data_IF_446144901736
#
_entry.id   IF_446144901736
#
_cell.length_a   1.000
_cell.length_b   1.000
_cell.length_c   1.000
_cell.angle_alpha   90.00
_cell.angle_beta   90.00
_cell.angle_gamma   90.00
#
_symmetry.space_group_name_H-M   'P 1'
#
loop_
_entity.id
_entity.type
_entity.pdbx_description
1 polymer ?
#
# COMPACT_ATOMS: atom_id res chain seq x y z
N UNK A 1 32.24 -32.06 28.94
CA UNK A 1 30.93 -32.78 28.48
C UNK A 1 29.77 -31.89 28.64
N UNK A 2 29.35 -31.50 27.51
CA UNK A 2 28.05 -31.65 26.44
C UNK A 2 27.19 -30.56 27.41
N UNK A 3 26.22 -30.11 26.82
CA UNK A 3 25.23 -29.83 25.30
C UNK A 3 25.11 -29.22 24.60
N UNK A 4 25.59 -28.77 23.16
CA UNK A 4 25.35 -27.60 22.45
C UNK A 4 23.88 -27.74 21.87
N UNK A 5 23.09 -27.11 22.00
CA UNK A 5 21.29 -27.01 21.33
C UNK A 5 21.39 -26.49 20.12
N UNK A 6 21.61 -26.48 18.74
CA UNK A 6 21.50 -26.04 17.56
C UNK A 6 20.25 -25.49 17.59
N UNK A 7 19.53 -24.37 17.53
CA UNK A 7 18.42 -23.78 16.79
C UNK A 7 18.41 -23.86 15.44
N UNK A 8 17.47 -24.48 14.70
CA UNK A 8 17.80 -23.64 12.97
C UNK A 8 17.26 -22.32 12.60
N UNK A 9 18.37 -21.98 12.00
CA UNK A 9 17.67 -20.59 11.23
C UNK A 9 16.95 -20.83 9.76
N UNK A 10 16.00 -19.90 10.28
CA UNK A 10 14.77 -20.09 9.01
C UNK A 10 16.06 -19.75 7.97
N UNK A 11 16.42 -19.66 7.09
CA UNK A 11 16.93 -19.27 5.98
C UNK A 11 15.79 -18.79 4.87
N UNK A 12 15.21 -17.24 5.26
CA UNK A 12 14.49 -17.24 3.94
C UNK A 12 14.99 -16.98 2.89
N UNK A 13 14.48 -17.14 1.94
CA UNK A 13 14.77 -18.07 -0.19
C UNK A 13 14.62 -16.48 -0.43
N UNK A 14 15.60 -15.36 -0.34
CA UNK A 14 15.71 -14.05 -1.08
C UNK A 14 15.56 -14.72 -2.65
N UNK A 15 14.51 -14.70 -3.16
CA UNK A 15 14.68 -14.89 -4.86
C UNK A 15 15.55 -13.10 -5.30
N UNK A 16 16.16 -13.35 -6.47
CA UNK A 16 16.47 -12.19 -6.98
C UNK A 16 15.69 -11.35 -7.99
N UNK A 17 14.86 -10.42 -7.06
CA UNK A 17 14.17 -9.50 -8.29
C UNK A 17 14.68 -9.47 -9.41
N UNK A 18 14.21 -9.41 -10.83
CA UNK A 18 14.87 -9.00 -12.33
C UNK A 18 14.59 -7.54 -11.63
N UNK A 19 15.76 -7.03 -12.24
CA UNK A 19 15.93 -5.73 -12.29
C UNK A 19 14.85 -4.85 -12.87
N UNK A 20 14.33 -3.71 -12.62
CA UNK A 20 13.21 -3.08 -13.52
C UNK A 20 14.12 -2.27 -15.10
N UNK A 21 13.93 -3.35 -15.70
CA UNK A 21 14.57 -2.24 -17.07
C UNK A 21 13.33 -2.53 -17.96
N UNK A 22 12.79 -1.03 -18.15
CA UNK A 22 12.14 -0.62 -19.34
C UNK A 22 10.39 -1.47 -19.06
N UNK A 23 9.66 -0.40 -17.79
CA UNK A 23 8.13 -0.39 -18.25
C UNK A 23 8.12 1.26 -18.11
N UNK A 24 8.77 2.00 -18.98
CA UNK A 24 8.29 3.29 -19.17
C UNK A 24 7.66 4.00 -20.19
N UNK A 25 6.83 2.75 -20.80
CA UNK A 25 6.34 3.16 -21.93
C UNK A 25 4.75 2.65 -22.78
N UNK A 26 4.19 3.32 -20.73
CA UNK A 26 2.59 2.01 -20.63
C UNK A 26 1.63 3.43 -20.45
N UNK A 27 2.15 4.15 -19.71
CA UNK A 27 1.82 5.32 -19.02
C UNK A 27 1.46 6.55 -19.49
N UNK A 28 1.95 6.50 -20.86
CA UNK A 28 2.04 8.25 -21.26
C UNK A 28 0.21 8.45 -22.30
N UNK A 29 -0.73 7.76 -22.23
CA UNK A 29 -1.41 7.64 -22.88
C UNK A 29 -3.51 7.76 -22.23
N UNK A 30 -2.73 8.22 -20.65
CA UNK A 30 -3.99 8.25 -20.30
C UNK A 30 -4.51 9.93 -19.92
N UNK A 31 -3.66 10.91 -20.58
CA UNK A 31 -3.82 12.47 -20.51
C UNK A 31 -4.91 12.72 -21.92
N UNK A 32 -5.43 11.60 -22.42
CA UNK A 32 -6.05 12.59 -23.17
C UNK A 32 -7.93 12.54 -23.15
N UNK A 33 -7.84 13.91 -22.86
CA UNK A 33 -9.71 13.73 -22.82
C UNK A 33 -10.25 13.25 -23.92
N UNK A 34 -11.26 12.14 -23.68
CA UNK A 34 -12.31 12.30 -23.65
C UNK A 34 -13.49 11.96 -22.88
N UNK A 35 -14.33 12.45 -23.41
CA UNK A 35 -15.76 13.03 -22.52
C UNK A 35 -16.38 11.85 -21.63
N UNK A 36 -16.02 12.33 -20.37
CA UNK A 36 -17.00 11.66 -19.91
C UNK A 36 -18.06 11.43 -19.28
N UNK A 37 -19.10 10.42 -20.06
CA UNK A 37 -20.06 9.72 -19.80
C UNK A 37 -20.24 9.10 -18.28
N UNK A 38 -20.94 9.87 -17.49
CA UNK A 38 -20.71 9.84 -16.19
C UNK A 38 -21.83 8.17 -15.91
N UNK A 39 -20.36 7.28 -16.04
CA UNK A 39 -21.09 5.96 -15.21
C UNK A 39 -21.35 6.17 -13.66
N UNK A 40 -22.93 5.94 -13.89
CA UNK A 40 -23.40 4.91 -12.67
C UNK A 40 -22.68 3.87 -12.11
N UNK A 41 -22.71 3.53 -11.24
CA UNK A 41 -22.50 2.16 -10.67
C UNK A 41 -23.33 1.62 -10.83
N UNK A 42 -23.00 0.30 -11.12
CA UNK A 42 -24.06 -0.82 -11.73
C UNK A 42 -25.16 -0.93 -10.98
N UNK A 43 -26.49 -0.74 -11.24
CA UNK A 43 -26.95 -1.13 -10.64
C UNK A 43 -26.59 -3.01 -10.39
N UNK A 44 -27.16 -3.51 -9.65
CA UNK A 44 -27.07 -5.06 -8.72
C UNK A 44 -28.06 -5.70 -9.69
N UNK A 45 -26.64 -6.74 -10.90
CA UNK A 45 -27.39 -7.54 -11.65
C UNK A 45 -25.80 -8.34 -11.94
N UNK A 46 -26.75 -9.35 -11.44
CA UNK A 46 -26.48 -10.59 -11.53
C UNK A 46 -25.37 -11.11 -10.73
N UNK A 47 -25.90 -11.60 -9.35
CA UNK A 47 -25.50 -12.23 -7.86
C UNK A 47 -23.38 -12.72 -8.82
N UNK A 48 -22.63 -12.33 -8.43
CA UNK A 48 -21.20 -13.09 -8.38
C UNK A 48 -21.54 -13.45 -7.47
N UNK A 49 -21.10 -14.88 -7.40
CA UNK A 49 -21.63 -15.59 -6.56
C UNK A 49 -20.67 -15.56 -4.86
N UNK A 50 -21.29 -14.85 -3.79
CA UNK A 50 -21.22 -14.74 -2.47
C UNK A 50 -19.69 -15.53 -2.22
N UNK A 51 -18.81 -14.89 -1.75
CA UNK A 51 -17.67 -16.17 -0.96
C UNK A 51 -18.21 -16.78 -0.15
N UNK A 52 -18.26 -17.80 -0.10
CA UNK A 52 -18.70 -18.99 1.13
C UNK A 52 -18.67 -17.96 2.44
N UNK A 53 -19.61 -18.42 3.42
CA UNK A 53 -19.92 -17.39 4.62
C UNK A 53 -18.90 -17.80 5.64
N UNK A 54 -17.93 -18.84 5.43
CA UNK A 54 -17.17 -19.43 5.83
C UNK A 54 -15.54 -19.22 5.48
N UNK A 55 -15.24 -17.97 4.35
CA UNK A 55 -14.44 -17.66 3.67
C UNK A 55 -13.26 -17.03 4.47
N UNK A 56 -12.18 -17.66 4.09
CA UNK A 56 -11.02 -17.13 5.64
C UNK A 56 -10.79 -16.01 5.30
N UNK A 57 -10.82 -14.79 6.06
CA UNK A 57 -10.48 -13.71 5.88
C UNK A 57 -8.86 -13.23 5.77
N UNK A 58 -8.06 -14.13 6.23
CA UNK A 58 -6.97 -14.03 6.89
C UNK A 58 -6.18 -13.65 4.61
N UNK A 59 -5.44 -13.11 4.49
CA UNK A 59 -5.16 -13.09 3.50
C UNK A 59 -4.49 -14.01 2.50
N UNK A 60 -4.80 -14.28 1.30
CA UNK A 60 -4.20 -15.67 0.22
C UNK A 60 -2.71 -15.77 0.79
N UNK A 61 -1.80 -15.35 0.40
CA UNK A 61 -0.37 -15.68 0.85
C UNK A 61 0.04 -15.95 2.24
N UNK A 62 -1.10 -15.35 3.02
CA UNK A 62 -0.90 -15.70 4.31
C UNK A 62 -1.36 -17.78 5.18
N UNK A 63 -2.10 -17.90 4.15
CA UNK A 63 -2.67 -19.32 4.43
C UNK A 63 -1.93 -19.98 4.56
N UNK A 64 -2.28 -21.65 4.92
CA UNK A 64 -1.42 -22.61 5.06
C UNK A 64 -1.70 -23.65 3.62
N UNK A 65 -0.91 -23.87 2.96
CA UNK A 65 -0.99 -24.72 1.53
C UNK A 65 -1.92 -26.17 1.93
N UNK A 66 -3.27 -26.29 2.08
CA UNK A 66 -3.84 -27.48 2.58
C UNK A 66 -4.84 -27.71 1.86
N UNK A 67 -4.89 -27.09 0.51
CA UNK A 67 -5.70 -27.99 -0.34
C UNK A 67 -4.99 -29.08 -1.78
N UNK A 68 -4.95 -29.71 -1.81
CA UNK A 68 -4.26 -30.86 -2.72
C UNK A 68 -5.21 -30.61 -4.17
N UNK A 69 -4.57 -30.03 -5.39
CA UNK A 69 -5.33 -30.09 -6.39
C UNK A 69 -4.77 -30.46 -7.97
N UNK A 70 -5.04 -31.82 -8.25
CA UNK A 70 -4.92 -32.29 -9.25
C UNK A 70 -4.41 -31.47 -10.36
N UNK A 71 -3.14 -31.94 -11.18
CA UNK A 71 -2.71 -31.06 -12.71
C UNK A 71 -3.99 -30.77 -13.68
N UNK A 72 -4.57 -31.62 -14.23
CA UNK A 72 -5.70 -31.52 -15.07
C UNK A 72 -6.69 -30.70 -14.55
N UNK A 73 -7.42 -30.25 -12.70
CA UNK A 73 -8.13 -29.54 -12.67
C UNK A 73 -8.08 -28.13 -12.77
N UNK A 74 -6.33 -27.90 -12.17
CA UNK A 74 -5.65 -26.65 -12.33
C UNK A 74 -5.61 -25.90 -13.39
N UNK A 75 -5.09 -27.27 -14.57
CA UNK A 75 -5.27 -26.39 -16.22
C UNK A 75 -6.62 -26.45 -16.62
N UNK A 76 -7.59 -26.96 -15.83
CA UNK A 76 -9.01 -26.67 -16.04
C UNK A 76 -9.59 -25.64 -15.67
N UNK A 77 -9.21 -25.12 -14.45
CA UNK A 77 -9.37 -23.69 -14.00
C UNK A 77 -8.79 -22.33 -14.36
N UNK A 78 -7.43 -23.02 -15.24
CA UNK A 78 -6.83 -21.70 -15.45
C UNK A 78 -7.41 -21.28 -17.05
N UNK A 79 -7.66 -22.53 -18.13
CA UNK A 79 -8.64 -22.46 -19.35
C UNK A 79 -10.01 -21.59 -18.94
N UNK A 80 -10.52 -21.85 -18.32
CA UNK A 80 -12.09 -21.17 -17.61
C UNK A 80 -11.91 -19.69 -17.01
N UNK A 81 -10.93 -19.33 -16.28
CA UNK A 81 -10.30 -18.31 -15.79
C UNK A 81 -9.92 -17.26 -16.91
N UNK A 82 -8.97 -17.46 -17.94
CA UNK A 82 -8.96 -16.97 -18.88
C UNK A 82 -9.41 -16.74 -19.79
N UNK A 83 -10.42 -17.71 -20.41
CA UNK A 83 -11.56 -17.38 -20.98
C UNK A 83 -12.46 -16.33 -20.41
N UNK A 84 -12.46 -16.33 -19.14
CA UNK A 84 -13.31 -14.49 -18.66
C UNK A 84 -12.37 -13.30 -19.06
N UNK A 85 -11.30 -13.58 -19.04
CA UNK A 85 -10.64 -12.33 -19.50
C UNK A 85 -11.07 -10.98 -20.82
N UNK A 86 -11.81 -9.71 -20.73
CA UNK A 86 -12.39 -9.52 -21.92
C UNK A 86 -10.89 -9.14 -22.69
N UNK A 87 -11.24 -9.01 -24.36
CA UNK A 87 -10.19 -8.69 -25.22
C UNK A 87 -9.70 -7.16 -24.59
N UNK A 88 -10.46 -6.33 -24.22
CA UNK A 88 -10.46 -5.12 -23.92
C UNK A 88 -8.88 -4.86 -23.00
N UNK A 89 -9.04 -6.04 -21.58
CA UNK A 89 -8.28 -5.78 -20.98
C UNK A 89 -7.43 -6.61 -20.67
N UNK A 90 -6.70 -6.89 -21.47
CA UNK A 90 -5.75 -8.32 -21.71
C UNK A 90 -4.66 -8.78 -20.72
N UNK A 91 -4.10 -7.21 -19.61
CA UNK A 91 -3.45 -7.15 -18.21
C UNK A 91 -3.62 -8.03 -17.69
N UNK A 92 -5.18 -8.46 -17.18
CA UNK A 92 -5.61 -9.38 -16.61
C UNK A 92 -5.22 -10.67 -16.63
N UNK A 93 -4.60 -10.95 -18.02
CA UNK A 93 -4.11 -12.28 -17.75
C UNK A 93 -2.62 -12.06 -16.66
N UNK A 94 -2.00 -11.10 -16.66
CA UNK A 94 -0.88 -11.09 -15.60
C UNK A 94 -1.58 -11.47 -14.32
N UNK A 95 -2.58 -10.53 -13.84
CA UNK A 95 -3.48 -10.77 -12.38
C UNK A 95 -3.78 -12.52 -12.34
N UNK A 96 -3.87 -13.03 -13.43
CA UNK A 96 -4.66 -14.51 -13.33
C UNK A 96 -3.45 -14.73 -12.85
N UNK A 97 -2.12 -14.64 -13.47
CA UNK A 97 -1.22 -15.50 -13.10
C UNK A 97 -0.30 -15.10 -11.62
N UNK A 98 -0.68 -13.89 -10.96
CA UNK A 98 -0.37 -13.52 -9.82
C UNK A 98 -1.08 -13.95 -8.61
N UNK A 99 -2.66 -14.29 -8.98
CA UNK A 99 -3.35 -15.02 -8.10
C UNK A 99 -3.25 -16.56 -7.95
N UNK A 100 -2.96 -16.99 -9.22
CA UNK A 100 -2.27 -18.35 -8.68
C UNK A 100 -0.83 -18.18 -8.43
N UNK A 101 -0.23 -17.57 -8.57
CA UNK A 101 1.18 -17.43 -7.59
C UNK A 101 0.85 -17.49 -6.11
N UNK A 102 0.00 -16.70 -5.67
CA UNK A 102 0.03 -16.65 -4.37
C UNK A 102 -0.98 -17.60 -3.40
N UNK A 103 -1.96 -17.72 -4.44
CA UNK A 103 -2.31 -19.25 -4.05
C UNK A 103 -1.79 -20.65 -4.22
N UNK A 104 -0.45 -20.52 -4.66
CA UNK A 104 0.26 -21.85 -4.64
C UNK A 104 1.25 -21.72 -3.58
N UNK A 105 1.85 -22.89 -2.97
CA UNK A 105 3.24 -23.24 -2.23
C UNK A 105 4.06 -23.88 -3.22
N UNK A 106 4.84 -23.70 -2.78
CA UNK A 106 6.59 -24.15 -3.40
C UNK A 106 5.78 -26.21 -3.50
N UNK A 107 5.89 -26.65 -4.36
CA UNK A 107 5.34 -28.09 -4.27
C UNK A 107 6.53 -28.99 -3.19
N UNK A 108 6.53 -29.80 -2.08
CA UNK A 108 7.22 -30.35 -2.18
C UNK A 108 8.15 -31.32 -3.00
N UNK A 109 9.31 -31.66 -2.67
CA UNK A 109 9.76 -32.72 -3.85
C UNK A 109 10.02 -34.24 -3.34
N UNK A 110 8.65 -34.47 -4.15
CA UNK A 110 8.05 -35.58 -4.41
C UNK A 110 9.41 -36.71 -4.75
N UNK A 111 10.28 -37.40 -3.86
CA UNK A 111 10.84 -38.45 -3.88
C UNK A 111 10.23 -39.45 -4.95
N UNK A 112 9.13 -39.85 -5.53
CA UNK A 112 8.31 -40.49 -6.44
C UNK A 112 8.06 -40.06 -7.79
N UNK A 113 8.68 -40.45 -9.09
CA UNK A 113 8.33 -39.75 -10.21
C UNK A 113 6.99 -40.60 -10.76
N UNK A 114 6.58 -41.51 -10.39
CA UNK A 114 5.35 -42.05 -10.66
C UNK A 114 4.29 -41.31 -9.60
N UNK A 115 4.42 -40.70 -8.84
CA UNK A 115 3.13 -40.23 -8.07
C UNK A 115 2.18 -38.91 -8.51
N UNK A 116 0.66 -38.78 -8.60
CA UNK A 116 0.61 -37.44 -9.25
C UNK A 116 1.13 -36.69 -9.00
N UNK A 117 1.66 -35.45 -9.95
CA UNK A 117 1.56 -34.00 -9.41
C UNK A 117 0.70 -33.59 -8.97
N UNK A 118 0.06 -32.96 -7.52
CA UNK A 118 -0.08 -32.62 -6.61
C UNK A 118 -0.10 -30.99 -6.67
N UNK A 119 -0.45 -29.96 -6.69
CA UNK A 119 -0.36 -28.76 -6.30
C UNK A 119 -1.22 -28.39 -5.10
N UNK A 120 -0.33 -28.11 -3.94
CA UNK A 120 -0.97 -27.50 -2.76
C UNK A 120 -1.24 -26.29 -2.80
N UNK A 121 -2.59 -26.07 -2.88
CA UNK A 121 -3.10 -24.32 -2.54
C UNK A 121 -3.64 -23.96 -1.60
N UNK A 122 -3.44 -22.98 -1.31
CA UNK A 122 -3.87 -21.79 -0.31
C UNK A 122 -5.24 -21.85 0.11
N UNK A 123 -6.44 -22.09 -0.80
CA UNK A 123 -7.13 -21.95 -1.11
C UNK A 123 -8.17 -23.29 -2.19
N UNK A 124 -9.48 -23.49 -1.98
CA UNK A 124 -9.94 -24.65 -2.80
C UNK A 124 -9.65 -23.43 -4.01
N UNK A 125 -10.19 -24.69 -5.36
CA UNK A 125 -10.63 -23.74 -6.64
C UNK A 125 -11.63 -22.63 -6.76
N UNK A 126 -12.65 -23.29 -6.31
CA UNK A 126 -13.90 -22.31 -6.48
C UNK A 126 -14.25 -21.51 -5.41
N UNK A 127 -12.85 -21.00 -4.15
CA UNK A 127 -13.19 -19.65 -3.64
C UNK A 127 -12.05 -19.27 -4.42
N UNK A 128 -10.71 -19.49 -5.23
CA UNK A 128 -10.13 -19.09 -6.36
C UNK A 128 -10.78 -18.42 -7.51
N UNK A 129 -12.10 -19.58 -8.00
CA UNK A 129 -12.80 -19.03 -9.14
C UNK A 129 -13.88 -17.87 -8.33
N UNK A 130 -14.22 -17.68 -7.30
CA UNK A 130 -14.99 -16.37 -6.66
C UNK A 130 -14.16 -15.37 -6.69
N UNK A 131 -12.80 -15.38 -6.36
CA UNK A 131 -12.21 -14.04 -5.86
C UNK A 131 -11.91 -13.63 -7.29
N UNK A 132 -11.58 -14.59 -8.61
CA UNK A 132 -11.46 -14.43 -9.98
C UNK A 132 -12.18 -13.57 -10.64
N UNK A 133 -13.69 -13.77 -10.75
CA UNK A 133 -14.63 -13.63 -10.91
C UNK A 133 -15.41 -11.91 -9.99
N UNK A 134 -15.28 -12.26 -9.18
CA UNK A 134 -14.93 -10.62 -8.25
C UNK A 134 -14.20 -9.25 -8.99
N UNK A 135 -12.79 -9.83 -9.07
CA UNK A 135 -11.97 -9.37 -10.11
C UNK A 135 -12.48 -8.77 -11.29
N UNK A 136 -12.90 -9.79 -12.39
CA UNK A 136 -12.92 -9.71 -13.59
C UNK A 136 -14.56 -8.77 -13.88
N UNK A 137 -15.51 -9.05 -13.04
CA UNK A 137 -16.82 -8.83 -12.90
C UNK A 137 -17.13 -7.14 -12.30
N UNK A 138 -17.07 -6.83 -11.40
CA UNK A 138 -16.76 -6.41 -10.31
C UNK A 138 -15.88 -5.29 -10.41
N UNK A 139 -14.69 -5.22 -10.96
CA UNK A 139 -13.71 -4.28 -10.75
C UNK A 139 -13.14 -4.24 -9.18
N UNK A 140 -13.60 -4.88 -8.91
CA UNK A 140 -12.57 -5.05 -7.46
C UNK A 140 -11.41 -5.35 -7.54
N UNK A 141 -10.37 -4.25 -6.87
CA UNK A 141 -8.87 -4.12 -6.82
C UNK A 141 -8.43 -5.93 -6.79
N UNK A 142 -7.45 -5.88 -7.67
CA UNK A 142 -6.46 -7.01 -7.37
C UNK A 142 -6.18 -6.99 -6.37
N UNK A 143 -5.58 -6.23 -5.46
CA UNK A 143 -5.08 -6.61 -4.11
C UNK A 143 -5.73 -6.80 -2.97
N UNK A 144 -6.92 -6.37 -2.89
CA UNK A 144 -8.53 -6.42 -2.25
C UNK A 144 -8.63 -8.09 -2.66
N UNK A 145 -8.59 -8.41 -3.99
CA UNK A 145 -8.75 -9.91 -3.80
C UNK A 145 -7.41 -10.81 -3.38
N UNK A 146 -6.92 -10.32 -3.31
CA UNK A 146 -5.55 -11.56 -2.60
C UNK A 146 -5.24 -11.21 -1.33
N UNK A 147 -5.50 -10.16 -0.95
CA UNK A 147 -5.55 -9.43 0.34
C UNK A 147 -4.11 -9.00 0.39
N UNK A 148 -2.91 -8.45 -0.29
CA UNK A 148 -1.92 -8.01 -0.29
C UNK A 148 -1.70 -7.22 -1.73
N UNK A 149 -0.42 -6.33 -1.33
CA UNK A 149 -0.04 -5.33 -2.35
C UNK A 149 1.68 -5.65 -2.16
N UNK A 150 2.45 -6.02 -3.19
CA UNK A 150 3.67 -5.46 -3.36
C UNK A 150 4.42 -4.09 -3.45
N UNK A 151 4.90 -3.79 -2.28
CA UNK A 151 4.96 -1.90 -2.17
C UNK A 151 6.74 -2.45 -1.81
N UNK A 152 7.70 -1.40 -2.50
CA UNK A 152 9.06 -1.11 -2.13
C UNK A 152 9.43 -3.12 -2.26
N UNK A 153 10.09 -3.21 -0.91
CA UNK A 153 10.83 -4.49 -1.03
C UNK A 153 10.06 -5.95 0.07
N UNK A 154 8.71 -4.89 0.33
CA UNK A 154 7.20 -5.54 1.24
C UNK A 154 6.18 -6.06 0.37
N UNK A 155 5.74 -7.08 1.46
CA UNK A 155 4.56 -7.60 0.88
C UNK A 155 3.42 -7.33 1.99
N UNK A 156 2.70 -5.94 1.84
CA UNK A 156 1.80 -5.52 3.11
C UNK A 156 0.56 -6.32 2.90
N UNK A 157 -0.06 -6.29 3.49
CA UNK A 157 -1.39 -6.95 3.67
C UNK A 157 -2.45 -5.75 3.45
N UNK A 158 -3.63 -5.72 3.26
CA UNK A 158 -4.49 -4.51 2.50
C UNK A 158 -5.79 -5.61 2.62
N UNK A 159 -7.00 -4.59 3.29
CA UNK A 159 -8.53 -5.23 2.61
C UNK A 159 -9.44 -3.56 2.51
N UNK A 160 -10.39 -4.02 1.76
CA UNK A 160 -11.57 -3.16 2.26
C UNK A 160 -11.55 -2.00 3.25
N UNK A 161 -11.34 -1.16 3.17
CA UNK A 161 -11.45 0.21 4.16
C UNK A 161 -10.06 0.65 4.39
N UNK A 162 -8.95 0.09 3.88
CA UNK A 162 -7.58 0.59 3.76
C UNK A 162 -7.57 1.14 2.29
N UNK A 163 -6.57 2.27 2.25
CA UNK A 163 -6.19 2.84 1.16
C UNK A 163 -4.77 1.71 0.45
N UNK A 164 -5.03 1.04 -1.16
CA UNK A 164 -3.91 0.50 -1.62
C UNK A 164 -2.91 1.09 -1.12
N UNK A 165 -1.62 0.95 -1.20
CA UNK A 165 -0.27 1.46 -1.40
C UNK A 165 0.38 1.89 -2.62
N UNK A 166 0.74 3.57 -3.09
CA UNK A 166 1.08 3.51 -4.70
C UNK A 166 1.99 3.22 -4.41
N UNK A 167 2.84 3.01 -6.02
CA UNK A 167 4.06 3.02 -6.23
C UNK A 167 5.09 4.25 -6.25
N UNK A 168 4.23 5.34 -5.90
CA UNK A 168 4.95 6.66 -6.14
C UNK A 168 5.22 7.11 -5.11
N UNK A 169 4.53 7.05 -4.17
CA UNK A 169 4.61 6.95 -2.53
C UNK A 169 6.04 6.11 -2.05
N UNK A 170 6.55 5.08 -2.45
CA UNK A 170 8.26 4.52 -2.29
C UNK A 170 9.09 5.54 -1.90
N UNK A 171 8.95 6.67 -2.76
CA UNK A 171 10.00 7.44 -2.84
C UNK A 171 10.41 8.61 -1.38
N UNK A 172 8.57 8.51 -0.92
CA UNK A 172 8.92 8.71 0.42
C UNK A 172 10.02 8.17 1.39
N UNK A 173 9.83 6.73 1.48
CA UNK A 173 11.06 6.05 1.91
C UNK A 173 12.19 6.42 1.67
N UNK A 174 13.18 6.88 0.70
CA UNK A 174 13.97 6.74 -0.33
C UNK A 174 14.45 8.34 0.52
N UNK A 175 13.61 9.28 0.62
CA UNK A 175 13.86 10.83 1.10
C UNK A 175 14.17 10.83 2.61
N UNK A 176 13.22 10.12 3.42
CA UNK A 176 13.77 9.86 4.25
C UNK A 176 14.82 8.96 5.15
N UNK A 177 15.46 8.05 4.29
CA UNK A 177 16.68 7.63 4.11
C UNK A 177 18.09 8.74 3.90
N UNK A 178 17.42 9.59 3.16
CA UNK A 178 18.88 10.49 2.91
C UNK A 178 18.54 11.76 4.31
N UNK A 179 17.65 11.54 5.04
CA UNK A 179 18.10 12.31 6.01
C UNK A 179 19.30 12.27 7.23
N UNK A 180 19.90 13.08 7.44
CA UNK A 180 21.45 12.75 8.27
C UNK A 180 20.51 12.56 9.54
N UNK A 181 21.28 11.77 10.05
CA UNK A 181 20.73 11.26 11.55
C UNK A 181 19.76 10.37 11.58
N UNK A 182 18.81 9.88 10.59
CA UNK A 182 17.57 9.48 10.35
C UNK A 182 17.26 8.31 11.22
N UNK A 183 18.18 7.72 11.66
CA UNK A 183 17.84 5.84 12.03
C UNK A 183 18.31 5.97 13.29
N UNK A 184 18.36 7.11 14.10
CA UNK A 184 18.45 7.43 15.45
C UNK A 184 17.05 8.32 16.06
N UNK A 185 16.19 8.63 14.99
CA UNK A 185 15.19 9.92 15.22
C UNK A 185 13.94 9.44 15.54
N UNK A 186 12.99 9.89 15.98
CA UNK A 186 11.44 9.70 15.56
C UNK A 186 11.11 10.74 14.98
N UNK A 187 9.98 8.93 14.18
CA UNK A 187 9.43 9.72 13.08
C UNK A 187 7.60 9.57 13.28
N UNK A 188 6.92 10.35 12.82
CA UNK A 188 5.53 10.10 12.59
C UNK A 188 5.11 9.97 11.24
N UNK A 189 4.48 8.84 10.79
CA UNK A 189 3.51 8.46 10.14
C UNK A 189 1.81 8.88 10.29
N UNK A 190 1.37 9.94 9.43
CA UNK A 190 0.20 10.23 9.67
C UNK A 190 -0.48 10.17 8.79
N UNK A 191 -1.88 9.63 9.02
CA UNK A 191 -2.58 8.78 7.91
C UNK A 191 -2.17 7.05 7.63
N UNK A 192 -1.50 6.63 8.36
CA UNK A 192 -0.50 5.62 8.03
C UNK A 192 -1.19 4.34 6.84
N UNK A 193 -2.80 4.25 7.42
CA UNK A 193 -3.17 3.43 6.42
C UNK A 193 -2.90 1.72 6.79
N UNK A 194 -2.18 1.04 5.35
CA UNK A 194 -2.04 -0.28 6.02
C UNK A 194 -0.42 -0.39 6.58
N UNK A 195 -0.15 0.76 7.03
CA UNK A 195 1.16 0.84 7.93
C UNK A 195 2.47 0.57 6.52
N UNK A 196 2.44 0.94 5.64
CA UNK A 196 3.73 0.29 4.66
C UNK A 196 4.60 1.25 4.73
N UNK A 197 4.50 2.69 4.94
CA UNK A 197 5.60 3.94 5.33
C UNK A 197 6.32 3.24 6.63
N UNK A 198 5.40 3.50 7.21
CA UNK A 198 5.92 2.81 9.16
C UNK A 198 6.69 2.04 9.33
N UNK A 199 6.34 0.55 8.68
CA UNK A 199 7.38 -1.10 8.37
C UNK A 199 8.40 0.08 7.61
N UNK A 200 8.52 0.25 6.70
CA UNK A 200 9.42 0.46 5.94
C UNK A 200 10.66 1.18 6.17
N UNK A 201 10.06 2.29 6.89
CA UNK A 201 11.30 3.20 7.76
C UNK A 201 11.82 2.73 9.07
N UNK A 202 10.33 1.54 9.95
CA UNK A 202 11.45 1.55 10.72
C UNK A 202 12.09 0.12 10.65
N UNK A 203 12.20 -0.60 9.60
CA UNK A 203 13.19 -1.14 9.15
C UNK A 203 14.37 -0.71 8.69
N UNK A 204 14.65 0.09 8.74
CA UNK A 204 16.10 1.38 8.21
C UNK A 204 16.37 1.64 9.58
N UNK A 205 15.59 2.20 10.96
CA UNK A 205 15.93 2.89 12.28
C UNK A 205 16.61 1.60 12.99
N UNK A 206 17.84 2.72 13.71
CA UNK A 206 18.46 1.74 14.31
C UNK A 206 18.06 2.05 15.65
N UNK A 207 18.49 1.15 16.86
CA UNK A 207 17.89 1.08 17.89
C UNK A 207 17.09 1.77 18.80
N UNK A 208 17.99 3.03 18.54
CA UNK A 208 17.05 4.43 19.57
C UNK A 208 15.51 5.11 18.49
N UNK A 209 15.71 4.65 17.36
CA UNK A 209 14.79 5.19 16.61
C UNK A 209 13.15 4.38 16.29
N UNK A 210 12.43 5.28 16.36
CA UNK A 210 10.73 5.13 16.68
C UNK A 210 10.16 5.64 15.18
N UNK A 211 8.83 5.12 14.83
CA UNK A 211 8.01 5.65 14.32
C UNK A 211 6.73 5.47 15.26
N UNK A 212 5.94 6.89 15.28
CA UNK A 212 4.70 6.76 15.80
C UNK A 212 3.84 6.82 14.57
N UNK A 213 2.67 5.87 14.23
CA UNK A 213 1.81 6.14 13.20
C UNK A 213 0.38 6.39 13.80
N UNK A 214 0.19 7.10 13.01
CA UNK A 214 -1.56 7.21 13.09
C UNK A 214 -2.38 7.21 12.05
N UNK A 215 -4.01 7.19 12.89
CA UNK A 215 -5.04 6.90 11.76
C UNK A 215 -6.06 6.74 12.49
N UNK A 216 -7.38 7.80 11.41
CA UNK A 216 -8.53 7.94 12.09
C UNK A 216 -8.85 6.41 12.07
N UNK A 217 -9.16 5.50 11.16
CA UNK A 217 -9.86 4.63 10.39
C UNK A 217 -8.99 2.69 11.19
N UNK A 218 -10.44 2.26 12.28
CA UNK A 218 -9.83 1.29 12.78
C UNK A 218 -9.59 0.44 12.21
N UNK A 219 -10.04 0.39 10.97
CA UNK A 219 -10.04 -0.63 9.93
C UNK A 219 -7.96 -0.58 9.65
N UNK A 220 -7.92 0.38 9.20
CA UNK A 220 -6.32 0.91 8.98
C UNK A 220 -5.20 0.28 10.60
N UNK A 221 -5.61 0.84 10.92
CA UNK A 221 -5.02 0.58 12.28
C UNK A 221 -5.21 -1.04 12.64
N UNK A 222 -5.98 -1.57 12.40
CA UNK A 222 -6.16 -3.22 12.69
C UNK A 222 -5.18 -3.97 11.65
N UNK A 223 -4.76 -3.22 10.21
CA UNK A 223 -4.35 -3.79 9.43
C UNK A 223 -2.59 -3.24 9.46
N UNK A 224 -2.46 -2.50 10.01
CA UNK A 224 -1.16 -1.29 10.09
C UNK A 224 -0.23 -2.48 11.23
N UNK A 225 -1.30 -2.97 12.33
CA UNK A 225 -0.70 -3.48 13.27
C UNK A 225 -0.59 -5.08 12.69
N UNK A 226 -0.89 -5.51 11.83
CA UNK A 226 -0.85 -6.63 11.22
C UNK A 226 0.63 -6.97 10.49
N UNK A 227 0.81 -5.80 10.07
CA UNK A 227 1.85 -5.64 8.89
C UNK A 227 2.78 -5.70 10.17
N UNK A 228 2.97 -4.26 11.09
CA UNK A 228 4.25 -4.33 11.88
C UNK A 228 4.43 -5.38 12.36
N UNK A 229 3.30 -6.36 12.91
CA UNK A 229 3.53 -7.70 13.37
C UNK A 229 4.66 -8.65 12.96
N UNK A 230 3.98 -8.90 11.69
CA UNK A 230 4.62 -9.88 10.30
C UNK A 230 5.82 -9.07 10.17
N UNK A 231 6.56 -8.29 9.91
CA UNK A 231 7.75 -7.67 10.21
C UNK A 231 8.36 -7.83 11.59
N UNK A 232 8.12 -7.75 12.51
CA UNK A 232 8.98 -7.91 13.56
C UNK A 232 9.45 -6.56 13.96
N UNK A 233 8.76 -5.53 13.85
CA UNK A 233 9.02 -4.16 13.87
C UNK A 233 8.12 -3.40 15.34
N UNK A 234 7.72 -4.44 15.85
CA UNK A 234 6.42 -3.97 16.69
C UNK A 234 7.35 -3.25 18.12
N UNK A 235 8.54 -2.74 17.98
CA UNK A 235 9.62 -2.36 19.25
C UNK A 235 10.05 -1.01 18.67
N UNK A 236 9.47 -0.84 17.11
CA UNK A 236 9.94 0.46 16.79
C UNK A 236 8.93 1.23 17.03
N UNK A 237 7.81 0.44 16.03
CA UNK A 237 6.69 1.16 15.37
C UNK A 237 5.06 0.77 16.95
N UNK A 238 5.16 2.13 17.02
CA UNK A 238 3.62 2.32 17.80
C UNK A 238 2.45 2.77 16.95
N UNK A 239 1.16 2.46 16.43
CA UNK A 239 0.08 2.97 16.05
C UNK A 239 -1.10 3.06 17.13
N UNK A 240 -1.34 4.50 16.97
CA UNK A 240 -2.15 5.21 17.49
C UNK A 240 -3.22 5.60 16.73
N UNK A 241 -4.81 5.51 17.35
CA UNK A 241 -5.62 5.94 16.51
C UNK A 241 -5.90 7.05 17.22
N UNK A 242 -6.40 8.01 15.88
CA UNK A 242 -6.61 9.38 16.19
C UNK A 242 -6.78 10.24 14.71
N UNK A 243 -6.87 11.66 15.18
CA UNK A 243 -6.39 12.62 13.78
C UNK A 243 -5.51 12.55 13.67
N UNK A 244 -4.61 12.64 12.76
CA UNK A 244 -3.04 13.40 12.09
C UNK A 244 -2.28 13.98 13.77
N UNK A 245 -1.70 14.23 14.43
CA UNK A 245 -1.32 14.99 15.37
C UNK A 245 -2.02 14.62 16.94
N UNK A 246 -3.00 14.73 17.08
CA UNK A 246 -4.08 14.52 18.39
C UNK A 246 -3.10 13.18 19.32
N UNK A 247 -3.13 12.44 18.53
CA UNK A 247 -2.45 11.12 19.26
C UNK A 247 -0.92 11.25 20.12
N UNK A 248 -0.10 12.70 19.69
CA UNK A 248 1.40 12.97 19.55
C UNK A 248 1.22 14.16 20.44
N UNK A 249 0.84 14.22 21.74
CA UNK A 249 0.85 14.87 22.27
C UNK A 249 2.45 15.18 23.06
N UNK A 250 2.16 13.76 23.54
CA UNK A 250 3.33 13.33 24.37
C UNK A 250 4.46 13.39 24.04
N UNK A 251 4.69 13.48 22.30
CA UNK A 251 5.95 13.76 21.59
C UNK A 251 6.33 14.69 21.22
N UNK A 252 5.11 15.78 21.01
CA UNK A 252 5.24 17.00 20.52
C UNK A 252 6.43 18.06 20.45
N UNK A 253 7.29 18.52 19.65
CA UNK A 253 8.42 19.09 19.55
C UNK A 253 9.85 18.13 19.21
N UNK A 254 9.67 16.89 19.29
CA UNK A 254 10.49 15.74 19.11
C UNK A 254 10.66 14.68 18.19
N UNK A 255 9.94 14.87 17.37
CA UNK A 255 9.96 14.52 16.05
C UNK A 255 11.10 14.78 15.16
N UNK A 256 12.17 13.96 14.50
CA UNK A 256 13.06 14.56 13.52
C UNK A 256 12.55 14.22 12.16
N UNK A 257 11.06 13.75 12.17
CA UNK A 257 10.38 13.94 11.04
C UNK A 257 8.72 13.68 11.01
N UNK A 258 8.05 14.36 10.04
CA UNK A 258 7.03 14.13 9.99
C UNK A 258 6.39 13.66 8.48
N UNK A 259 5.80 12.95 8.05
CA UNK A 259 5.46 11.76 6.60
C UNK A 259 3.68 11.37 6.90
N UNK A 260 3.51 12.39 5.39
CA UNK A 260 2.09 11.91 5.02
C UNK A 260 2.29 11.53 3.55
N UNK A 261 0.91 10.44 3.33
CA UNK A 261 0.14 10.58 1.88
C UNK A 261 -1.10 10.89 2.82
N UNK A 262 -1.69 12.13 2.69
CA UNK A 262 -2.85 12.04 3.12
C UNK A 262 -4.14 11.99 2.40
N UNK A 263 -5.04 12.09 2.45
CA UNK A 263 -6.07 12.65 1.05
C UNK A 263 -5.92 13.62 0.21
N UNK A 264 -6.30 13.98 -0.70
CA UNK A 264 -5.16 14.86 -1.50
C UNK A 264 -6.51 14.98 -2.84
N UNK A 265 -7.43 14.19 -3.08
CA UNK A 265 -8.15 14.62 -4.80
C UNK A 265 -9.11 15.54 -4.32
N UNK A 266 -9.29 16.58 -4.79
CA UNK A 266 -10.62 17.00 -4.87
C UNK A 266 -11.92 16.32 -4.85
N UNK A 267 -12.87 16.85 -4.02
CA UNK A 267 -14.21 16.52 -3.95
C UNK A 267 -14.70 15.84 -5.29
N UNK A 268 -15.01 16.84 -5.82
CA UNK A 268 -15.44 16.96 -7.55
C UNK A 268 -15.04 16.43 -8.23
N UNK A 269 -13.63 15.46 -8.42
CA UNK A 269 -12.67 15.13 -8.91
C UNK A 269 -12.94 13.28 -8.91
N UNK A 270 -13.79 12.98 -7.52
CA UNK A 270 -14.02 11.27 -7.00
C UNK A 270 -14.82 10.86 -8.19
N UNK A 271 -16.14 11.21 -8.94
CA UNK A 271 -16.66 10.92 -9.50
C UNK A 271 -15.86 10.15 -10.91
N UNK A 272 -15.00 10.95 -11.03
CA UNK A 272 -14.12 10.65 -12.24
C UNK A 272 -13.09 9.14 -12.16
N UNK A 273 -12.65 9.29 -10.96
CA UNK A 273 -12.09 7.82 -10.55
C UNK A 273 -12.21 6.95 -11.28
N UNK A 274 -11.17 6.26 -11.38
CA UNK A 274 -11.09 4.41 -12.37
C UNK A 274 -12.19 3.58 -11.10
N UNK A 275 -12.95 2.73 -11.74
CA UNK A 275 -13.82 1.99 -10.81
C UNK A 275 -12.71 1.41 -9.86
N UNK A 276 -12.08 0.36 -10.09
CA UNK A 276 -11.71 0.25 -8.93
C UNK A 276 -10.91 0.97 -7.99
N UNK A 277 -10.51 2.12 -8.33
CA UNK A 277 -10.56 3.47 -6.79
C UNK A 277 -11.89 3.78 -6.60
N UNK A 278 -12.57 4.34 -7.15
CA UNK A 278 -13.89 5.52 -6.73
C UNK A 278 -14.74 4.61 -6.22
N UNK A 279 -15.20 3.14 -6.68
CA UNK A 279 -16.37 2.11 -5.61
C UNK A 279 -15.32 1.34 -4.81
N UNK A 280 -14.33 1.31 -4.51
CA UNK A 280 -14.09 0.17 -3.75
C UNK A 280 -13.21 0.33 -2.69
N UNK A 281 -12.01 1.31 -2.96
CA UNK A 281 -11.83 2.61 -1.78
C UNK A 281 -12.14 3.06 -0.91
N UNK A 282 -11.95 3.24 0.26
CA UNK A 282 -12.46 4.22 1.20
C UNK A 282 -12.04 5.61 1.20
N UNK A 283 -12.91 6.44 0.72
CA UNK A 283 -13.78 8.02 0.40
C UNK A 283 -12.81 8.75 1.13
N UNK A 284 -12.54 8.24 2.94
CA UNK A 284 -11.83 8.78 3.52
C UNK A 284 -10.51 9.26 3.10
N UNK A 285 -9.96 8.02 2.87
CA UNK A 285 -8.88 8.29 2.41
C UNK A 285 -8.36 8.86 1.29
N UNK A 286 -9.57 9.35 0.34
CA UNK A 286 -8.89 9.86 -1.07
C UNK A 286 -9.73 11.47 -1.10
N UNK A 287 -10.81 11.53 -0.90
CA UNK A 287 -11.51 13.24 -0.39
C UNK A 287 -10.44 13.91 -0.15
N UNK A 288 -9.95 14.51 -0.59
CA UNK A 288 -9.02 15.65 0.22
C UNK A 288 -9.33 17.32 0.67
N UNK A 289 -10.64 17.01 0.33
CA UNK A 289 -11.58 18.32 0.23
C UNK A 289 -12.04 19.44 -0.84
N UNK A 290 -12.69 20.28 -1.21
CA UNK A 290 -13.20 21.11 -2.32
C UNK A 290 -12.00 21.26 -3.37
N UNK A 291 -10.90 21.70 -2.42
CA UNK A 291 -9.60 21.90 -3.22
C UNK A 291 -8.59 21.01 -3.60
N UNK A 292 -8.90 19.68 -2.76
CA UNK A 292 -7.78 18.76 -2.45
C UNK A 292 -6.75 19.17 -1.33
N UNK A 293 -7.17 20.51 -0.76
CA UNK A 293 -5.91 20.90 0.54
C UNK A 293 -6.28 20.47 1.71
N UNK A 294 -7.97 20.24 1.91
CA UNK A 294 -8.23 20.43 3.45
C UNK A 294 -7.18 19.87 4.20
N UNK A 295 -6.95 18.65 4.19
CA UNK A 295 -5.42 17.84 4.89
C UNK A 295 -4.02 17.89 5.00
N UNK A 296 -3.94 18.76 3.57
CA UNK A 296 -2.34 19.40 3.58
C UNK A 296 -2.33 20.64 4.26
N UNK A 297 -3.23 21.60 3.95
CA UNK A 297 -2.79 22.69 4.88
C UNK A 297 -3.53 22.23 6.49
N UNK A 298 -4.00 21.54 7.21
CA UNK A 298 -3.92 20.93 8.30
C UNK A 298 -2.68 20.66 9.24
N UNK A 299 -1.98 19.39 7.81
CA UNK A 299 -0.91 18.79 8.68
C UNK A 299 -0.04 19.92 8.57
N UNK A 300 0.20 20.93 7.26
CA UNK A 300 1.37 22.04 7.98
C UNK A 300 1.50 23.15 9.00
N UNK A 301 -0.44 23.17 9.31
CA UNK A 301 -0.01 23.86 10.59
C UNK A 301 0.61 23.29 12.09
N UNK A 302 0.13 22.02 11.96
CA UNK A 302 0.34 21.32 12.99
C UNK A 302 2.11 21.03 13.01
N UNK A 303 2.89 21.31 12.04
CA UNK A 303 4.46 20.81 11.59
C UNK A 303 5.55 21.86 12.65
N UNK A 304 4.90 22.93 12.80
CA UNK A 304 5.65 23.27 13.40
C UNK A 304 6.03 23.23 15.21
N UNK A 305 4.72 22.74 15.52
CA UNK A 305 4.91 22.41 16.87
C UNK A 305 5.33 20.81 17.27
N UNK A 306 5.37 20.12 16.07
CA UNK A 306 5.40 18.78 16.09
C UNK A 306 6.85 17.85 16.05
N UNK A 307 8.02 19.27 15.27
CA UNK A 307 9.16 18.57 14.61
C UNK A 307 9.71 19.38 15.55
N UNK A 308 11.27 18.87 15.77
CA UNK A 308 12.10 19.54 17.23
C UNK A 308 12.80 20.86 15.44
N UNK A 309 13.31 21.53 16.11
CA UNK A 309 14.54 22.16 15.33
C UNK A 309 15.31 21.39 14.38
N UNK A 310 15.58 21.98 13.10
CA UNK A 310 15.75 20.84 11.85
C UNK A 310 15.30 19.78 11.21
N UNK A 311 13.68 19.20 11.91
CA UNK A 311 12.94 18.36 11.53
C UNK A 311 12.64 18.48 10.10
N UNK A 312 12.58 17.08 9.74
CA UNK A 312 12.02 17.04 8.10
C UNK A 312 10.78 16.80 7.85
N UNK A 313 9.95 17.50 7.13
CA UNK A 313 8.28 16.76 6.90
C UNK A 313 8.78 16.58 5.01
N UNK A 314 7.90 15.85 4.89
CA UNK A 314 7.53 15.33 3.61
C UNK A 314 5.58 14.69 3.69
N UNK A 315 5.90 15.54 2.19
CA UNK A 315 3.96 14.66 2.01
C UNK A 315 3.60 14.85 0.80
N UNK A 316 3.19 13.59 0.41
CA UNK A 316 2.52 13.48 -0.85
C UNK A 316 1.34 13.99 -1.47
N UNK A 317 1.24 14.80 -2.73
CA UNK A 317 0.02 15.92 -3.63
C UNK A 317 -0.69 14.73 -4.94
N UNK A 318 -1.23 15.96 -4.95
CA UNK A 318 -2.04 15.14 -5.98
C UNK A 318 -1.17 15.37 -7.38
N UNK A 319 -0.15 16.47 -7.72
CA UNK A 319 0.51 16.56 -8.50
C UNK A 319 1.41 18.64 -8.61
N UNK A 320 1.43 18.89 -9.90
CA UNK A 320 2.21 19.87 -10.11
C UNK A 320 1.67 20.98 -9.00
N UNK A 321 0.35 21.49 -9.80
CA UNK A 321 -0.26 22.55 -9.37
C UNK A 321 -0.68 22.82 -7.93
N UNK A 322 -0.56 21.26 -7.05
CA UNK A 322 -0.71 21.21 -5.65
C UNK A 322 0.14 21.21 -4.53
N UNK A 323 1.46 20.74 -5.61
CA UNK A 323 3.07 20.71 -4.82
C UNK A 323 3.59 22.08 -5.11
N UNK A 324 2.81 22.91 -6.15
CA UNK A 324 3.63 24.32 -6.14
C UNK A 324 2.41 25.43 -5.64
N UNK A 325 1.46 25.32 -5.27
CA UNK A 325 0.84 25.89 -4.14
C UNK A 325 0.90 25.68 -2.76
N UNK A 326 1.18 24.87 -2.58
CA UNK A 326 1.78 24.10 -1.06
C UNK A 326 3.46 24.88 -0.74
N UNK A 327 4.25 24.63 -1.71
CA UNK A 327 5.73 25.37 -1.44
C UNK A 327 5.44 26.90 -1.14
N UNK A 328 4.41 27.47 -2.21
CA UNK A 328 4.26 28.84 -2.02
C UNK A 328 3.73 29.08 -0.50
N UNK A 329 2.58 28.43 -0.44
CA UNK A 329 1.87 28.40 0.86
C UNK A 329 3.08 28.69 2.01
N UNK A 330 3.68 27.50 2.30
CA UNK A 330 4.51 27.17 3.59
C UNK A 330 5.40 28.50 3.29
N UNK A 331 6.22 28.51 2.05
CA UNK A 331 7.30 30.11 1.83
C UNK A 331 6.92 30.97 2.50
N UNK A 332 5.80 31.70 2.26
CA UNK A 332 4.81 33.12 3.01
C UNK A 332 4.38 33.32 4.24
N UNK A 333 3.69 31.64 4.46
CA UNK A 333 2.50 31.88 6.09
C UNK A 333 4.23 31.44 6.84
N UNK A 334 4.58 30.94 6.58
CA UNK A 334 5.71 30.37 7.53
C UNK A 334 7.54 29.90 7.26
N UNK A 335 7.84 31.39 6.86
CA UNK A 335 8.90 31.77 6.46
C UNK A 335 10.02 31.73 7.07
N UNK A 336 9.29 32.10 8.66
CA UNK A 336 10.31 31.95 9.73
C UNK A 336 10.12 31.08 10.05
N UNK A 337 9.62 29.30 10.30
CA UNK A 337 9.18 28.75 10.65
C UNK A 337 10.07 27.39 9.82
N UNK A 338 10.01 27.36 8.61
CA UNK A 338 10.43 26.11 7.40
C UNK A 338 11.84 26.86 6.44
N UNK A 339 12.80 26.32 5.76
CA UNK A 339 13.55 26.53 5.19
C UNK A 339 13.73 24.84 4.13
N UNK A 340 14.17 25.54 3.03
CA UNK A 340 14.80 24.60 1.61
C UNK A 340 13.08 23.89 1.45
N UNK A 341 12.13 24.17 1.70
CA UNK A 341 10.89 23.51 1.06
C UNK A 341 10.90 23.78 -0.27
N UNK A 342 10.70 22.40 -0.73
CA UNK A 342 10.28 22.21 -2.39
C UNK A 342 9.68 21.34 -2.76
N UNK A 343 8.97 21.49 -4.13
CA UNK A 343 8.52 20.08 -5.23
C UNK A 343 9.36 19.33 -5.50
N UNK A 344 9.19 18.32 -5.21
CA UNK A 344 10.03 16.86 -5.40
C UNK A 344 9.12 15.88 -6.59
N UNK A 345 9.87 15.65 -7.86
CA UNK A 345 9.78 14.89 -8.39
C UNK A 345 9.17 13.18 -8.45
N UNK A 346 8.17 12.61 -8.94
CA UNK A 346 8.33 11.29 -8.96
C UNK A 346 8.96 10.41 -9.98
N UNK A 347 8.81 9.42 -9.97
CA UNK A 347 9.52 8.62 -11.27
C UNK A 347 8.35 8.87 -12.55
N UNK A 348 7.65 9.70 -13.09
CA UNK A 348 6.75 9.92 -13.87
C UNK A 348 7.05 11.73 -14.14
N UNK A 349 8.29 12.38 -13.25
CA UNK A 349 8.61 13.70 -13.83
C UNK A 349 7.31 14.69 -13.42
N UNK A 350 7.14 13.72 -12.22
CA UNK A 350 5.26 14.96 -11.68
C UNK A 350 5.73 15.33 -10.23
N UNK A 351 5.92 16.92 -10.14
CA UNK A 351 5.82 17.39 -8.90
C UNK A 351 4.80 16.97 -7.92
N UNK A 352 5.12 15.61 -7.14
CA UNK A 352 4.07 14.95 -5.93
C UNK A 352 4.56 14.83 -4.53
N UNK A 353 5.61 15.44 -4.41
CA UNK A 353 5.78 15.70 -3.17
C UNK A 353 6.35 16.93 -2.52
N UNK A 354 5.77 17.34 -1.53
CA UNK A 354 6.55 18.77 -0.96
C UNK A 354 7.35 18.57 0.20
N UNK A 355 8.55 18.53 0.24
CA UNK A 355 8.96 18.59 1.54
C UNK A 355 9.87 19.98 1.72
N UNK A 356 10.72 20.03 3.11
CA UNK A 356 11.50 21.04 3.67
C UNK A 356 11.81 20.59 5.07
N UNK A 357 12.65 21.53 6.22
CA UNK A 357 12.94 21.56 7.40
C UNK A 357 12.64 22.57 8.21
N UNK A 358 12.29 22.25 9.94
CA UNK A 358 11.91 23.34 10.34
C UNK A 358 13.24 24.01 10.75
N UNK A 359 13.53 25.62 10.60
CA UNK A 359 14.23 25.82 11.45
C UNK A 359 14.85 25.89 13.07
#
# INVERSE_FOLDING_TARGET
MLSLSARPILAAFLLPKPKPRRLLLLLRHLHSSSSASALTPPTPRTTTPDLPEDADPTPLFLRPPAHPVPDASLAAFRRRAAALVPPSAPHLHRHLRWLLADASAPAPSSADPAAPHLHLLRAPLDELEALWLRHVRDRRPFQYVVGNEHWKDLVVAVRDGVLIPRPETEAVVDMVGAVEGFQDGWWADLGTGSGAIAVAVARMLGPAGRVFATDVSEVAVEVARLNVHRYGVQDKVEIRRGSWFEPLEDVKGKLMGVISNPPYIPTDDLPGLQPEVGWHEPKLALDGGKDGLDHLLHLCEGLSSALMPGGFFVFETNGNKQSEFLVDFICTKWSSSFCDVEAVLDFADIKRFVRGYRR
#
